data_IF_835871010665
#
_entry.id   IF_835871010665
#
_cell.length_a   1.000
_cell.length_b   1.000
_cell.length_c   1.000
_cell.angle_alpha   90.00
_cell.angle_beta   90.00
_cell.angle_gamma   90.00
#
_symmetry.space_group_name_H-M   'P 1'
#
loop_
_entity.id
_entity.type
_entity.pdbx_description
1 polymer ?
#
# COMPACT_ATOMS: atom_id res chain seq x y z
N UNK A 1 0.47 8.93 13.21
CA UNK A 1 -0.27 7.60 12.86
C UNK A 1 -2.08 7.93 13.02
N UNK A 2 -2.28 7.61 11.57
CA UNK A 2 -3.53 7.74 11.33
C UNK A 2 -3.41 7.65 10.12
N UNK A 3 -2.81 8.04 8.79
CA UNK A 3 -3.24 8.23 7.19
C UNK A 3 -2.88 6.61 6.87
N UNK A 4 -2.99 5.71 7.54
CA UNK A 4 -3.01 3.97 7.09
C UNK A 4 -4.42 3.32 6.75
N UNK A 5 -5.34 3.78 7.25
CA UNK A 5 -6.34 3.31 7.07
C UNK A 5 -8.05 4.42 6.10
N UNK A 6 -7.21 5.66 5.55
CA UNK A 6 -8.08 6.40 5.25
C UNK A 6 -8.65 6.03 3.66
N UNK A 7 -8.83 4.67 3.05
CA UNK A 7 -9.37 4.83 2.05
C UNK A 7 -8.73 4.96 0.65
N UNK A 8 -7.37 6.23 1.12
CA UNK A 8 -6.74 6.59 -0.22
C UNK A 8 -6.17 5.77 -1.06
N UNK A 9 -5.63 4.20 -0.28
CA UNK A 9 -4.86 3.45 -0.72
C UNK A 9 -5.47 2.96 -2.03
N UNK A 10 -6.95 2.25 -1.79
CA UNK A 10 -7.60 1.75 -2.83
C UNK A 10 -7.67 2.76 -4.25
N UNK A 11 -8.12 4.33 -4.29
CA UNK A 11 -7.58 5.14 -5.65
C UNK A 11 -6.88 5.03 -5.64
N UNK A 12 -5.36 5.32 -5.20
CA UNK A 12 -4.26 5.06 -5.85
C UNK A 12 -3.98 4.00 -6.57
N UNK A 13 -4.57 2.80 -5.87
CA UNK A 13 -3.85 1.63 -6.43
C UNK A 13 -5.09 1.21 -8.11
N UNK A 14 -5.96 2.17 -7.56
CA UNK A 14 -6.98 2.21 -8.96
C UNK A 14 -6.52 2.57 -10.32
N UNK A 15 -5.97 3.94 -9.74
CA UNK A 15 -5.47 4.92 -10.92
C UNK A 15 -3.88 4.53 -11.26
N UNK A 16 -3.34 3.38 -10.68
CA UNK A 16 -2.26 2.94 -10.74
C UNK A 16 -2.42 1.50 -11.80
N UNK A 17 -3.56 0.70 -11.27
CA UNK A 17 -3.71 -0.56 -12.06
C UNK A 17 -4.15 0.51 -13.91
N UNK A 18 -4.99 1.47 -13.68
CA UNK A 18 -5.71 2.18 -14.98
C UNK A 18 -4.07 2.43 -15.99
N UNK A 19 -2.94 3.43 -15.07
CA UNK A 19 -2.22 4.01 -15.98
C UNK A 19 -1.09 2.69 -16.38
N UNK A 20 -1.20 1.53 -15.72
CA UNK A 20 -0.63 0.37 -16.17
C UNK A 20 -1.22 -0.42 -17.83
N UNK A 21 -2.66 -0.24 -17.35
CA UNK A 21 -3.47 -0.65 -18.45
C UNK A 21 -3.49 -0.03 -19.78
N UNK A 22 -3.70 1.45 -19.51
CA UNK A 22 -2.77 2.02 -20.70
C UNK A 22 -2.10 2.25 -21.00
N UNK A 23 -0.71 1.82 -20.39
CA UNK A 23 0.67 2.00 -21.27
C UNK A 23 1.02 0.61 -21.30
N UNK A 24 0.11 -0.68 -21.26
CA UNK A 24 -0.15 -1.69 -21.86
C UNK A 24 -0.42 -1.76 -23.07
N UNK A 25 -1.23 -1.21 -23.20
CA UNK A 25 -2.34 -1.09 -24.66
C UNK A 25 -1.63 -0.51 -25.78
N UNK A 26 -1.06 0.61 -24.90
CA UNK A 26 -0.13 1.20 -26.13
C UNK A 26 1.26 0.80 -26.40
N UNK A 27 2.02 0.05 -25.62
CA UNK A 27 3.41 -0.64 -26.21
C UNK A 27 3.12 -1.92 -25.87
N UNK A 28 2.26 -2.97 -26.37
CA UNK A 28 2.02 -4.62 -25.60
C UNK A 28 3.19 -5.21 -26.22
N UNK A 29 4.86 -4.58 -26.64
CA UNK A 29 5.64 -5.17 -27.34
C UNK A 29 6.62 -5.60 -26.36
N UNK A 30 6.58 -4.02 -25.10
CA UNK A 30 7.09 -3.58 -23.51
C UNK A 30 7.10 -4.77 -22.77
N UNK A 31 5.86 -5.47 -23.08
CA UNK A 31 5.32 -6.10 -21.59
C UNK A 31 5.22 -7.73 -21.80
N UNK A 32 6.45 -8.53 -21.55
CA UNK A 32 5.84 -10.08 -21.77
C UNK A 32 5.10 -10.98 -20.87
N UNK A 33 4.19 -10.19 -21.00
CA UNK A 33 2.86 -10.66 -19.96
C UNK A 33 1.79 -9.53 -19.53
N UNK A 34 1.74 -10.33 -18.58
CA UNK A 34 0.35 -9.20 -17.76
C UNK A 34 1.07 -8.28 -16.70
N UNK A 35 0.24 -7.00 -16.68
CA UNK A 35 0.67 -5.79 -15.56
C UNK A 35 0.84 -6.75 -14.11
N UNK A 36 1.15 -6.01 -13.21
CA UNK A 36 1.02 -6.28 -12.17
C UNK A 36 0.36 -5.85 -11.69
N UNK A 37 0.05 -7.16 -10.93
CA UNK A 37 -1.78 -7.20 -10.07
C UNK A 37 -1.25 -5.72 -8.85
N UNK A 38 -1.99 -4.99 -9.09
CA UNK A 38 -2.43 -3.91 -7.77
C UNK A 38 -3.51 -4.05 -7.14
N UNK A 39 -3.94 -5.01 -6.72
CA UNK A 39 -5.15 -5.46 -5.84
C UNK A 39 -4.68 -5.27 -4.15
N UNK A 40 -5.29 -4.65 -3.58
CA UNK A 40 -5.20 -4.86 -2.06
C UNK A 40 -5.09 -6.22 -1.67
N UNK A 41 -4.08 -6.71 -0.75
CA UNK A 41 -4.44 -7.86 -0.40
C UNK A 41 -5.47 -7.84 0.68
N UNK A 42 -6.45 -9.44 0.73
CA UNK A 42 -7.53 -8.99 1.88
C UNK A 42 -7.12 -9.00 3.22
N UNK A 43 -6.22 -9.24 3.79
CA UNK A 43 -5.31 -8.86 5.00
C UNK A 43 -4.06 -8.88 5.39
N UNK A 44 -3.91 -7.26 6.12
CA UNK A 44 -2.50 -6.74 6.21
C UNK A 44 -2.17 -6.97 7.59
N UNK A 45 -1.30 -7.91 8.20
CA UNK A 45 -1.18 -8.01 9.13
C UNK A 45 0.10 -6.62 10.09
N UNK A 46 -0.48 -5.77 11.09
CA UNK A 46 0.15 -4.75 11.18
C UNK A 46 1.23 -5.49 12.07
N UNK A 47 2.69 -5.03 11.76
CA UNK A 47 3.76 -5.44 12.81
C UNK A 47 3.18 -4.67 13.93
N UNK A 48 3.26 -5.62 15.01
CA UNK A 48 3.15 -5.36 16.34
C UNK A 48 4.18 -3.75 16.86
N UNK A 49 3.15 -2.63 17.11
CA UNK A 49 3.83 -1.51 17.68
C UNK A 49 4.44 -1.85 18.59
N UNK A 50 5.92 -1.76 19.04
CA UNK A 50 6.54 -2.69 20.23
C UNK A 50 5.99 -1.11 21.08
N UNK A 51 4.89 -1.72 21.99
CA UNK A 51 4.78 -1.17 23.04
C UNK A 51 6.10 -1.36 24.10
N UNK A 52 6.40 -0.64 25.19
CA UNK A 52 7.88 -0.22 25.49
C UNK A 52 8.98 0.62 24.73
N UNK A 53 8.72 1.94 25.11
CA UNK A 53 9.07 2.78 26.54
C UNK A 53 9.05 3.69 26.89
N UNK A 54 7.55 3.78 28.01
CA UNK A 54 6.76 4.20 28.27
C UNK A 54 7.83 5.26 29.37
N UNK A 55 7.93 6.04 29.11
CA UNK A 55 9.12 7.44 29.99
C UNK A 55 7.66 7.66 31.12
N UNK A 56 8.58 6.93 32.54
CA UNK A 56 7.84 7.14 33.47
C UNK A 56 9.08 8.19 34.19
N UNK A 57 9.12 9.22 34.20
CA UNK A 57 9.11 10.45 34.83
C UNK A 57 8.73 10.64 36.12
N UNK A 58 8.20 10.47 36.88
CA UNK A 58 8.53 10.86 38.45
C UNK A 58 9.17 10.31 39.77
N UNK A 59 10.12 10.98 40.53
CA UNK A 59 10.25 10.60 42.48
C UNK A 59 10.18 8.97 42.55
N UNK A 60 11.88 8.97 42.92
CA UNK A 60 11.50 9.43 44.58
C UNK A 60 13.58 9.37 44.82
#
# INVERSE_FOLDING_TARGET
PNERHTGQAQAILSKRKETYEKAKAKHPERWAGKTRDWCLPEKVWLNPVKAEEGKDVKSS
#
